data_IF_789236378572
#
_entry.id   IF_789236378572
#
_cell.length_a   1.000
_cell.length_b   1.000
_cell.length_c   1.000
_cell.angle_alpha   90.00
_cell.angle_beta   90.00
_cell.angle_gamma   90.00
#
_symmetry.space_group_name_H-M   'P 1'
#
loop_
_entity.id
_entity.type
_entity.pdbx_description
1 polymer ?
#
# COMPACT_ATOMS: atom_id res chain seq x y z
N UNK A 1 -12.14 -2.62 23.84
CA UNK A 1 -12.50 -1.30 23.56
C UNK A 1 -12.57 0.00 22.44
N UNK A 2 -11.35 -1.18 21.60
CA UNK A 2 -10.97 -0.38 19.91
C UNK A 2 -12.50 -1.10 19.09
N UNK A 3 -12.70 -2.14 19.05
CA UNK A 3 -13.47 -2.26 18.12
C UNK A 3 -15.18 -1.73 18.38
N UNK A 4 -16.07 -1.76 19.22
CA UNK A 4 -17.23 -0.96 19.26
C UNK A 4 -17.05 0.33 18.44
N UNK A 5 -15.73 1.17 19.06
CA UNK A 5 -15.65 2.39 18.54
C UNK A 5 -15.48 2.23 16.74
N UNK A 6 -14.95 1.22 15.89
CA UNK A 6 -14.77 1.09 14.97
C UNK A 6 -16.26 0.52 14.52
N UNK A 7 -17.08 -0.05 14.67
CA UNK A 7 -18.25 -0.80 14.15
C UNK A 7 -18.99 0.88 13.85
N UNK A 8 -18.91 1.76 14.89
CA UNK A 8 -19.56 2.55 15.36
C UNK A 8 -19.20 3.89 14.40
N UNK A 9 -18.03 3.68 13.90
CA UNK A 9 -17.85 4.94 13.22
C UNK A 9 -18.43 4.48 11.94
N UNK A 10 -18.40 3.66 11.36
CA UNK A 10 -19.30 3.56 9.77
C UNK A 10 -20.58 3.29 9.78
N UNK A 11 -20.92 4.79 8.51
CA UNK A 11 -22.25 5.30 8.17
C UNK A 11 -22.68 5.01 7.14
N UNK A 12 -23.98 3.84 6.83
CA UNK A 12 -24.25 3.63 5.56
C UNK A 12 -24.46 4.67 4.57
N UNK A 13 -24.10 4.42 3.51
CA UNK A 13 -24.71 5.33 2.54
C UNK A 13 -25.71 5.32 1.75
N UNK A 14 -25.34 3.75 1.17
CA UNK A 14 -27.01 3.25 0.65
C UNK A 14 -26.65 1.96 -0.02
N UNK A 15 -27.64 1.29 -0.60
CA UNK A 15 -27.51 0.31 -1.55
C UNK A 15 -28.13 0.76 -2.75
N UNK A 16 -27.50 -0.31 -3.56
CA UNK A 16 -27.97 -0.02 -4.85
C UNK A 16 -27.68 -1.50 -5.57
N UNK A 17 -28.87 -1.99 -6.60
CA UNK A 17 -28.87 -3.06 -7.86
C UNK A 17 -28.54 -2.41 -8.92
N UNK A 18 -28.89 -1.38 -9.41
CA UNK A 18 -28.74 -1.42 -11.18
C UNK A 18 -27.55 0.08 -11.13
N UNK A 19 -27.11 -0.11 -12.29
CA UNK A 19 -26.44 1.06 -13.16
C UNK A 19 -27.03 2.57 -12.54
N UNK A 20 -27.87 2.80 -12.70
CA UNK A 20 -28.76 3.57 -12.42
C UNK A 20 -29.05 4.23 -10.83
N UNK A 21 -29.05 3.59 -10.37
CA UNK A 21 -28.75 3.73 -8.88
C UNK A 21 -27.66 3.98 -8.35
N UNK A 22 -26.33 3.18 -8.78
CA UNK A 22 -25.24 3.37 -8.18
C UNK A 22 -25.38 4.61 -8.87
N UNK A 23 -25.10 5.30 -10.06
CA UNK A 23 -25.32 6.37 -10.09
C UNK A 23 -25.74 7.91 -9.47
N UNK A 24 -27.41 7.54 -9.02
CA UNK A 24 -27.73 8.44 -8.13
C UNK A 24 -27.29 8.58 -7.09
N UNK A 25 -26.38 7.66 -6.18
CA UNK A 25 -25.91 7.93 -5.18
C UNK A 25 -24.60 8.19 -5.33
N UNK A 26 -23.46 7.55 -6.63
CA UNK A 26 -22.11 7.99 -6.45
C UNK A 26 -22.26 9.65 -7.18
N UNK A 27 -22.87 9.90 -7.70
CA UNK A 27 -22.87 11.82 -8.42
C UNK A 27 -22.91 12.53 -7.25
N UNK A 28 -23.52 12.32 -5.72
CA UNK A 28 -23.95 12.84 -4.83
C UNK A 28 -22.70 13.04 -3.69
N UNK A 29 -21.77 11.97 -4.16
CA UNK A 29 -21.12 11.60 -3.21
C UNK A 29 -19.32 12.94 -3.15
N UNK A 30 -18.54 13.18 -2.32
CA UNK A 30 -17.57 13.98 -1.89
C UNK A 30 -17.16 13.10 -2.39
N UNK A 31 -15.55 13.95 -3.94
CA UNK A 31 -14.94 12.60 -4.32
C UNK A 31 -13.90 12.82 -3.34
N UNK A 32 -13.26 11.32 -3.20
CA UNK A 32 -11.80 11.04 -2.82
C UNK A 32 -10.58 12.14 -2.51
N UNK A 33 -10.58 12.72 -3.79
CA UNK A 33 -9.41 14.12 -3.06
C UNK A 33 -9.89 15.05 -2.66
N UNK A 34 -11.25 15.20 -2.69
CA UNK A 34 -11.79 16.51 -1.21
C UNK A 34 -12.41 16.53 -0.13
N UNK A 35 -11.62 14.93 0.55
CA UNK A 35 -12.60 14.15 1.26
C UNK A 35 -11.40 15.05 2.45
N UNK A 36 -11.79 15.13 3.78
CA UNK A 36 -10.90 15.11 4.65
C UNK A 36 -10.15 13.94 4.81
N UNK A 37 -8.77 14.11 5.16
CA UNK A 37 -7.88 12.97 5.42
C UNK A 37 -8.24 12.38 6.97
N UNK A 38 -8.10 10.81 6.63
CA UNK A 38 -8.59 10.08 7.84
C UNK A 38 -9.64 9.23 7.62
N UNK A 39 -10.65 9.93 6.54
CA UNK A 39 -11.84 9.52 6.31
C UNK A 39 -11.76 8.10 4.96
N UNK A 40 -12.72 6.92 5.25
CA UNK A 40 -12.57 5.83 4.13
C UNK A 40 -14.22 5.71 3.75
N UNK A 41 -13.93 5.74 2.10
CA UNK A 41 -15.19 5.35 1.48
C UNK A 41 -14.93 3.75 1.18
N UNK A 42 -16.23 2.84 1.52
CA UNK A 42 -16.31 1.43 1.48
C UNK A 42 -17.39 0.60 0.55
N UNK A 43 -17.20 0.44 -0.60
CA UNK A 43 -18.07 -0.24 -1.49
C UNK A 43 -18.32 -1.88 -1.48
N UNK A 44 -18.98 -2.79 -0.98
CA UNK A 44 -19.26 -3.76 -0.26
C UNK A 44 -20.75 -4.64 -1.15
N UNK A 45 -20.67 -5.59 -1.38
CA UNK A 45 -21.72 -6.56 -1.34
C UNK A 45 -22.59 -6.47 -0.86
N UNK A 46 -23.74 -6.61 -0.88
CA UNK A 46 -25.06 -6.63 0.04
C UNK A 46 -24.71 -7.72 1.44
N UNK A 47 -24.63 -7.51 2.06
CA UNK A 47 -24.46 -8.68 2.98
C UNK A 47 -23.58 -9.26 3.75
N UNK A 48 -22.08 -8.66 2.89
CA UNK A 48 -20.79 -8.34 3.84
C UNK A 48 -20.35 -6.81 4.71
N UNK A 49 -20.29 -7.31 5.47
CA UNK A 49 -19.65 -5.70 6.15
C UNK A 49 -18.25 -5.55 5.89
N UNK A 50 -17.85 -4.31 6.09
CA UNK A 50 -16.46 -3.93 5.17
C UNK A 50 -15.42 -4.19 6.77
N UNK A 51 -15.64 -5.19 7.43
CA UNK A 51 -14.80 -5.42 8.38
C UNK A 51 -14.06 -7.23 8.19
N UNK A 52 -12.85 -7.76 9.08
CA UNK A 52 -12.22 -9.06 9.38
C UNK A 52 -12.99 -10.01 9.59
N UNK A 53 -13.68 -9.61 10.98
CA UNK A 53 -14.57 -10.61 11.30
C UNK A 53 -15.73 -11.24 10.51
N UNK A 54 -16.11 -10.62 9.42
CA UNK A 54 -17.41 -10.91 8.80
C UNK A 54 -16.97 -12.18 8.03
N UNK A 55 -17.78 -13.44 7.82
CA UNK A 55 -17.60 -14.43 7.81
C UNK A 55 -17.02 -14.44 6.25
N UNK A 56 -17.19 -13.52 5.56
CA UNK A 56 -16.79 -13.69 4.19
C UNK A 56 -15.20 -13.03 3.63
N UNK A 57 -14.99 -12.46 5.15
CA UNK A 57 -13.54 -11.96 5.06
C UNK A 57 -12.53 -12.41 5.62
N UNK A 58 -12.79 -13.21 6.96
CA UNK A 58 -11.63 -13.86 7.80
C UNK A 58 -11.17 -14.69 7.36
N UNK A 59 -11.46 -15.59 6.31
CA UNK A 59 -10.56 -15.93 5.69
C UNK A 59 -9.42 -15.43 4.14
N UNK A 60 -10.07 -14.31 4.36
CA UNK A 60 -9.41 -13.10 3.14
C UNK A 60 -8.61 -12.53 3.41
N UNK A 61 -8.20 -11.88 2.01
CA UNK A 61 -6.83 -10.77 2.28
C UNK A 61 -7.49 -9.20 1.50
N UNK A 62 -6.80 -8.74 1.08
CA UNK A 62 -6.73 -6.97 0.45
C UNK A 62 -6.01 -7.15 -0.72
N UNK A 63 -5.58 -6.61 -1.82
CA UNK A 63 -4.83 -6.32 -2.66
C UNK A 63 -4.77 -4.27 -2.25
N UNK A 64 -3.59 -4.20 -2.29
CA UNK A 64 -3.42 -2.49 -2.09
C UNK A 64 -2.28 -1.82 -3.23
N UNK A 65 -2.99 -0.90 -3.39
CA UNK A 65 -2.18 0.14 -4.30
C UNK A 65 -1.93 1.72 -3.22
N UNK A 66 -1.41 1.98 -3.40
CA UNK A 66 -0.61 3.40 -2.53
C UNK A 66 -0.85 4.30 -3.89
N UNK A 67 -1.38 5.55 -3.55
CA UNK A 67 -1.53 6.79 -4.67
C UNK A 67 -0.45 7.73 -3.86
N UNK A 68 -0.04 8.86 -4.68
CA UNK A 68 0.60 9.98 -4.01
C UNK A 68 -1.22 10.65 -4.26
N UNK A 69 -1.10 11.85 -3.97
CA UNK A 69 -1.82 12.55 -3.61
C UNK A 69 -2.81 13.31 -4.86
N UNK A 70 -4.43 13.92 -5.14
CA UNK A 70 -4.75 14.14 -6.10
C UNK A 70 -5.24 13.15 -7.01
N UNK A 71 -4.70 11.89 -7.29
CA UNK A 71 -5.46 11.07 -8.23
C UNK A 71 -6.03 9.80 -7.47
N UNK A 72 -6.51 9.95 -6.56
CA UNK A 72 -7.52 8.94 -6.06
C UNK A 72 -8.89 8.76 -6.36
N UNK A 73 -9.21 10.06 -6.37
CA UNK A 73 -10.79 10.10 -7.20
C UNK A 73 -10.76 9.17 -8.35
N UNK A 74 -10.13 9.39 -9.47
CA UNK A 74 -9.88 8.52 -10.48
C UNK A 74 -9.66 7.31 -10.49
N UNK A 75 -9.26 6.70 -10.07
CA UNK A 75 -8.30 5.16 -9.88
C UNK A 75 -9.84 4.69 -8.67
N UNK A 76 -9.99 5.43 -7.98
CA UNK A 76 -11.64 4.76 -6.96
C UNK A 76 -12.62 4.63 -8.12
N UNK A 77 -13.07 5.76 -8.71
CA UNK A 77 -13.53 5.59 -10.05
C UNK A 77 -13.44 4.24 -10.76
N UNK A 78 -12.62 3.97 -11.58
CA UNK A 78 -12.31 2.95 -12.10
C UNK A 78 -12.31 1.71 -11.79
N UNK A 79 -11.66 1.84 -10.18
CA UNK A 79 -11.78 0.24 -9.53
C UNK A 79 -13.83 -0.08 -9.27
N UNK A 80 -13.85 1.16 -8.60
CA UNK A 80 -15.77 0.69 -8.24
C UNK A 80 -16.40 0.54 -9.61
N UNK A 81 -15.96 0.94 -11.10
CA UNK A 81 -16.88 0.83 -11.96
C UNK A 81 -16.15 -0.54 -12.82
N UNK A 82 -15.17 -1.20 -12.45
CA UNK A 82 -14.55 -2.55 -12.32
C UNK A 82 -15.09 -3.59 -11.46
N UNK A 83 -15.44 -3.38 -10.74
CA UNK A 83 -16.24 -4.27 -9.49
C UNK A 83 -17.82 -3.92 -10.09
N UNK A 84 -18.30 -3.33 -10.38
CA UNK A 84 -19.82 -3.27 -10.72
C UNK A 84 -20.44 -3.90 -12.02
N UNK A 85 -19.27 -3.71 -13.05
CA UNK A 85 -19.65 -4.21 -14.44
C UNK A 85 -18.68 -5.98 -14.45
N UNK A 86 -18.73 -6.50 -13.29
CA UNK A 86 -17.82 -7.84 -12.99
C UNK A 86 -16.87 -8.19 -14.27
N UNK A 87 -15.71 -7.17 -13.86
CA UNK A 87 -14.42 -7.05 -14.64
C UNK A 87 -13.66 -8.43 -14.17
N UNK A 88 -13.87 -8.87 -13.70
CA UNK A 88 -12.83 -9.87 -12.35
C UNK A 88 -12.67 -11.03 -12.96
N UNK A 89 -13.67 -11.52 -13.39
CA UNK A 89 -13.85 -13.04 -13.65
C UNK A 89 -13.32 -14.14 -12.83
N UNK A 90 -13.53 -13.74 -11.54
CA UNK A 90 -12.82 -14.76 -10.28
C UNK A 90 -14.56 -15.27 -9.53
N UNK A 91 -15.44 -15.52 -9.93
CA UNK A 91 -16.77 -15.61 -9.67
C UNK A 91 -17.50 -14.59 -8.20
N UNK A 92 -17.53 -15.32 -7.15
CA UNK A 92 -18.15 -14.89 -5.65
C UNK A 92 -16.83 -14.02 -5.10
N UNK A 93 -15.53 -14.57 -5.44
CA UNK A 93 -14.39 -14.25 -4.46
C UNK A 93 -14.09 -13.02 -4.26
N UNK A 94 -15.02 -11.73 -4.94
CA UNK A 94 -14.84 -10.11 -4.47
C UNK A 94 -15.49 -9.72 -3.28
N UNK A 95 -15.36 -9.34 -2.13
CA UNK A 95 -16.08 -8.81 -1.24
C UNK A 95 -16.54 -7.49 -1.01
N UNK A 96 -15.42 -6.81 -1.63
CA UNK A 96 -15.49 -4.97 -1.70
C UNK A 96 -14.36 -4.24 -2.14
N UNK A 97 -14.59 -3.50 -1.98
CA UNK A 97 -13.57 -1.74 -1.69
C UNK A 97 -13.47 -0.89 -0.72
N UNK A 98 -12.38 -0.51 -0.84
CA UNK A 98 -11.94 1.04 -0.07
C UNK A 98 -10.76 1.28 -0.29
N UNK A 99 -11.22 2.78 -0.13
CA UNK A 99 -10.57 3.79 -0.44
C UNK A 99 -10.27 4.55 1.06
N UNK A 100 -9.11 4.74 1.22
CA UNK A 100 -8.51 5.28 2.22
C UNK A 100 -7.72 6.63 2.63
N UNK A 101 -7.96 7.35 2.43
CA UNK A 101 -7.56 8.93 2.51
C UNK A 101 -6.68 9.16 3.52
N UNK A 102 -5.44 9.09 3.28
CA UNK A 102 -4.39 9.53 4.53
C UNK A 102 -3.76 10.53 3.90
N UNK A 103 -3.04 11.02 5.37
CA UNK A 103 -1.93 12.38 4.78
C UNK A 103 -0.97 12.67 3.91
N UNK A 104 -0.19 11.31 3.74
CA UNK A 104 0.85 11.81 2.97
C UNK A 104 0.67 10.84 1.76
N UNK A 105 -0.39 9.91 1.56
CA UNK A 105 -0.68 9.41 0.68
C UNK A 105 -2.14 8.61 0.50
N UNK A 106 -2.71 8.01 -0.62
CA UNK A 106 -4.25 7.33 -0.20
C UNK A 106 -3.83 6.27 -0.89
N UNK A 107 -4.64 5.24 -0.10
CA UNK A 107 -4.69 4.10 -0.35
C UNK A 107 -6.15 3.26 -0.63
N UNK A 108 -6.01 2.56 -2.23
CA UNK A 108 -7.00 1.86 -2.52
C UNK A 108 -6.93 0.26 -2.58
N UNK A 109 -8.10 -0.48 -2.08
CA UNK A 109 -7.64 -1.55 -1.25
C UNK A 109 -8.96 -2.41 -1.97
N UNK A 110 -8.68 -3.72 -2.30
CA UNK A 110 -9.91 -4.94 -3.31
C UNK A 110 -9.80 -5.87 -2.50
N UNK A 111 -10.94 -6.15 -1.80
CA UNK A 111 -11.08 -7.36 -0.38
C UNK A 111 -11.58 -8.76 -1.38
N UNK A 112 -11.02 -10.26 -0.94
CA UNK A 112 -11.18 -11.19 -1.63
C UNK A 112 -11.61 -12.33 -0.60
N UNK A 113 -12.56 -13.28 -1.09
CA UNK A 113 -13.00 -13.95 0.36
C UNK A 113 -11.91 -15.00 0.77
N UNK A 114 -11.04 -15.39 -0.25
CA UNK A 114 -9.88 -16.89 0.14
C UNK A 114 -8.61 -16.48 -0.43
N UNK A 115 -8.13 -15.59 0.94
CA UNK A 115 -6.27 -15.81 0.61
C UNK A 115 -5.83 -17.12 0.62
N UNK A 116 -6.13 -18.33 0.17
CA UNK A 116 -5.71 -19.48 0.16
C UNK A 116 -6.01 -19.46 -1.59
N UNK A 117 -6.78 -19.09 -2.04
CA UNK A 117 -7.48 -19.63 -3.41
C UNK A 117 -6.36 -18.40 -4.28
N UNK A 118 -4.78 -19.04 -4.59
CA UNK A 118 -3.94 -18.71 -5.45
C UNK A 118 -4.21 -18.01 -6.65
N UNK A 119 -5.08 -18.83 -7.35
CA UNK A 119 -5.98 -18.26 -8.97
C UNK A 119 -6.20 -17.26 -8.87
N UNK A 120 -7.56 -16.94 -8.25
CA UNK A 120 -8.17 -16.12 -8.15
C UNK A 120 -7.67 -14.93 -7.30
N UNK A 121 -6.69 -14.82 -6.27
CA UNK A 121 -5.61 -14.03 -5.73
C UNK A 121 -4.70 -13.71 -7.00
N UNK A 122 -4.47 -14.19 -7.78
CA UNK A 122 -3.32 -14.03 -9.54
C UNK A 122 -4.10 -13.17 -10.10
N UNK A 123 -5.96 -13.67 -10.30
CA UNK A 123 -6.20 -12.58 -11.32
C UNK A 123 -7.22 -11.45 -10.83
N UNK A 124 -7.21 -11.55 -10.01
CA UNK A 124 -7.61 -10.13 -8.93
C UNK A 124 -6.88 -9.18 -9.16
N UNK A 125 -5.09 -9.30 -8.78
CA UNK A 125 -3.84 -8.86 -9.28
C UNK A 125 -4.04 -8.36 -10.35
N UNK A 126 -3.71 -8.74 -11.73
CA UNK A 126 -3.30 -8.83 -13.00
C UNK A 126 -4.70 -8.03 -13.37
N UNK A 127 -5.83 -8.17 -12.95
CA UNK A 127 -6.93 -7.40 -13.60
C UNK A 127 -7.25 -6.10 -13.20
N UNK A 128 -6.72 -6.17 -11.67
CA UNK A 128 -6.77 -4.53 -10.89
C UNK A 128 -5.81 -3.62 -11.47
N UNK A 129 -4.40 -4.68 -11.73
CA UNK A 129 -3.31 -3.45 -12.65
C UNK A 129 -3.73 -3.24 -13.91
N UNK A 130 -5.03 -4.42 -15.09
CA UNK A 130 -5.60 -3.29 -16.38
C UNK A 130 -6.13 -2.39 -16.16
N UNK A 131 -7.22 -2.83 -15.05
CA UNK A 131 -8.41 -1.76 -15.20
C UNK A 131 -7.99 -0.43 -14.44
N UNK A 132 -7.15 -0.74 -13.60
CA UNK A 132 -6.38 0.52 -13.27
C UNK A 132 -5.59 1.10 -13.86
N UNK A 133 -4.88 0.74 -15.16
CA UNK A 133 -3.78 1.25 -15.99
C UNK A 133 -2.71 1.60 -15.13
N UNK A 134 -2.29 0.35 -14.06
CA UNK A 134 -1.06 0.99 -13.42
C UNK A 134 0.20 0.72 -14.04
N UNK A 135 1.29 1.67 -13.87
CA UNK A 135 2.41 1.31 -14.57
C UNK A 135 3.22 -0.01 -14.24
N UNK A 136 4.06 -0.62 -15.08
CA UNK A 136 4.53 -1.94 -14.28
C UNK A 136 5.16 -1.58 -13.10
N UNK A 137 6.07 -0.22 -12.82
CA UNK A 137 6.71 -0.12 -11.52
C UNK A 137 5.93 0.63 -10.37
N UNK A 138 4.68 -0.16 -10.62
CA UNK A 138 3.88 0.40 -9.28
C UNK A 138 3.79 -1.10 -8.80
N UNK A 139 4.01 -1.22 -7.39
CA UNK A 139 4.12 -2.05 -6.78
C UNK A 139 2.30 -2.52 -6.33
N UNK A 140 2.06 -3.62 -6.39
CA UNK A 140 0.60 -3.79 -5.59
C UNK A 140 1.13 -5.26 -4.66
N UNK A 141 0.24 -4.93 -3.29
CA UNK A 141 0.57 -5.33 -2.16
C UNK A 141 -0.29 -5.93 -2.04
N UNK A 142 -0.25 -7.60 -1.36
CA UNK A 142 -1.35 -8.44 -0.64
C UNK A 142 -0.94 -8.75 0.78
N UNK A 143 -2.01 -8.45 1.15
CA UNK A 143 -2.29 -8.57 2.88
C UNK A 143 -3.22 -9.59 3.31
N UNK A 144 -3.27 -10.47 4.12
CA UNK A 144 -4.06 -10.98 4.56
C UNK A 144 -4.71 -10.58 6.02
N UNK A 145 -6.10 -11.13 6.27
CA UNK A 145 -6.65 -10.38 7.19
C UNK A 145 -6.23 -11.02 8.47
N UNK A 146 -6.18 -12.26 8.40
CA UNK A 146 -5.55 -13.39 9.57
C UNK A 146 -4.18 -12.10 10.41
N UNK A 147 -3.44 -12.30 9.15
CA UNK A 147 -1.96 -11.36 9.82
C UNK A 147 -2.33 -10.10 10.11
N UNK A 148 -3.07 -9.60 9.51
CA UNK A 148 -3.38 -8.08 10.18
C UNK A 148 -3.41 -7.91 11.48
N UNK A 149 -3.83 -8.56 11.89
CA UNK A 149 -5.09 -9.08 13.50
C UNK A 149 -3.69 -9.24 14.25
N UNK A 150 -2.62 -10.26 13.60
CA UNK A 150 -1.72 -10.68 15.23
C UNK A 150 -0.73 -9.73 15.39
N UNK A 151 -0.49 -9.25 13.47
CA UNK A 151 0.59 -7.67 14.28
C UNK A 151 0.01 -6.17 14.28
N UNK A 152 -1.34 -6.39 14.51
CA UNK A 152 -2.45 -5.46 14.62
C UNK A 152 -2.23 -3.89 13.33
N UNK A 153 -1.78 -4.15 12.07
CA UNK A 153 -1.54 -3.14 11.26
C UNK A 153 -2.53 -3.56 9.41
N UNK A 154 -3.06 -2.61 9.15
CA UNK A 154 -3.66 -2.74 8.28
C UNK A 154 -2.80 -2.63 6.84
N UNK A 155 -2.02 -1.77 6.89
CA UNK A 155 -0.68 -1.75 5.59
C UNK A 155 0.60 -1.88 5.66
N UNK A 156 1.19 -2.78 6.87
CA UNK A 156 2.18 -2.80 7.17
C UNK A 156 2.81 -4.48 6.88
N UNK A 157 3.41 -4.82 6.82
CA UNK A 157 4.09 -6.35 6.29
C UNK A 157 3.30 -7.19 5.13
N UNK A 158 3.08 -6.32 4.13
CA UNK A 158 2.41 -6.55 3.46
C UNK A 158 3.58 -7.80 2.05
N UNK A 159 2.68 -8.30 1.52
CA UNK A 159 3.96 -8.91 0.50
C UNK A 159 3.70 -8.17 -0.76
N UNK A 160 4.69 -8.05 -0.87
CA UNK A 160 4.85 -6.87 -2.58
C UNK A 160 5.01 -7.90 -3.62
N UNK A 161 4.42 -7.39 -4.65
CA UNK A 161 4.37 -8.21 -6.21
C UNK A 161 4.67 -6.87 -7.01
N UNK A 162 5.99 -7.01 -7.52
CA UNK A 162 6.53 -6.69 -8.41
C UNK A 162 6.44 -6.83 -9.99
N UNK A 163 5.88 -6.20 -11.35
CA UNK A 163 6.54 -7.00 -12.32
C UNK A 163 7.80 -7.07 -12.36
N UNK A 164 8.73 -7.79 -11.88
CA UNK A 164 9.78 -7.98 -12.46
C UNK A 164 9.63 -8.88 -13.39
N UNK A 165 10.43 -7.96 -14.80
CA UNK A 165 10.84 -8.91 -16.10
C UNK A 165 12.72 -9.61 -15.77
N UNK A 166 12.38 -10.55 -14.87
CA UNK A 166 13.54 -11.64 -15.38
C UNK A 166 13.24 -12.93 -14.92
N UNK A 167 12.79 -14.26 -15.51
CA UNK A 167 12.37 -15.08 -15.28
C UNK A 167 13.34 -15.93 -16.02
N UNK A 168 14.78 -15.74 -15.63
CA UNK A 168 15.73 -16.18 -16.04
C UNK A 168 16.68 -17.00 -15.06
N UNK A 169 16.62 -18.55 -15.12
CA UNK A 169 17.33 -19.53 -14.85
C UNK A 169 17.28 -19.82 -12.83
N UNK A 170 16.34 -20.68 -12.40
CA UNK A 170 16.26 -21.44 -11.56
C UNK A 170 16.60 -22.98 -12.32
N UNK A 171 17.64 -23.90 -12.75
CA UNK A 171 18.01 -25.06 -12.72
C UNK A 171 17.98 -25.84 -11.93
N UNK A 172 17.24 -26.54 -11.51
CA UNK A 172 17.14 -27.74 -10.93
C UNK A 172 18.56 -28.48 -10.63
N UNK A 173 18.93 -29.13 -10.13
CA UNK A 173 20.18 -29.73 -9.92
C UNK A 173 19.83 -31.16 -9.13
N UNK A 174 19.82 -32.53 -9.66
CA UNK A 174 19.22 -33.77 -8.87
C UNK A 174 20.34 -34.06 -7.83
N UNK A 175 19.83 -34.10 -6.47
CA UNK A 175 20.65 -34.70 -5.71
C UNK A 175 20.74 -36.64 -6.11
N UNK A 176 22.17 -37.24 -5.98
CA UNK A 176 22.05 -38.38 -6.45
C UNK A 176 23.86 -38.71 -6.05
N UNK A 177 24.07 -39.38 -4.38
CA UNK A 177 24.95 -39.90 -4.11
C UNK A 177 25.62 -41.19 -4.70
N UNK A 178 27.18 -41.27 -4.78
CA UNK A 178 27.84 -42.71 -4.45
C UNK A 178 29.33 -41.99 -4.03
N UNK A 179 29.78 -43.04 -3.13
CA UNK A 179 30.71 -42.96 -1.94
C UNK A 179 31.94 -44.41 -2.98
N UNK A 180 33.31 -43.43 -2.73
CA UNK A 180 34.66 -44.28 -2.67
C UNK A 180 35.07 -44.89 -3.29
N UNK A 181 36.62 -45.31 -3.00
CA UNK A 181 37.64 -44.45 -2.10
C UNK A 181 39.01 -44.22 -2.94
N UNK A 182 39.91 -43.70 -2.78
CA UNK A 182 41.21 -43.76 -2.98
C UNK A 182 42.37 -42.62 -2.24
N UNK A 183 42.70 -43.43 -1.59
CA UNK A 183 44.10 -43.30 -0.69
C UNK A 183 45.90 -43.19 -1.30
N UNK A 184 46.57 -42.73 -1.16
CA UNK A 184 48.11 -42.75 -0.93
C UNK A 184 48.68 -41.68 -1.32
N UNK A 185 49.25 -40.37 -0.13
CA UNK A 185 50.55 -40.16 0.33
C UNK A 185 51.59 -39.72 -0.87
N UNK A 186 52.28 -39.25 -0.70
CA UNK A 186 53.53 -38.60 0.33
C UNK A 186 53.55 -37.57 -0.14
N UNK A 187 54.26 -36.30 1.13
CA UNK A 187 55.27 -35.87 1.56
C UNK A 187 55.44 -34.59 0.63
N UNK A 188 55.96 -32.98 1.77
CA UNK A 188 56.97 -32.19 1.87
C UNK A 188 56.93 -31.08 1.02
N UNK A 189 57.39 -30.00 1.37
CA UNK A 189 58.00 -29.30 2.37
C UNK A 189 58.23 -27.73 2.11
N UNK A 190 58.73 -26.82 2.85
CA UNK A 190 59.44 -25.65 2.86
C UNK A 190 58.83 -24.15 2.66
N UNK A 191 58.10 -23.71 3.87
CA UNK A 191 59.06 -22.53 4.08
C UNK A 191 58.83 -21.56 3.46
N UNK A 192 58.85 -20.27 3.60
CA UNK A 192 59.44 -18.69 3.78
C UNK A 192 58.40 -17.75 3.57
N UNK A 193 57.52 -17.15 4.50
CA UNK A 193 58.39 -15.76 4.99
C UNK A 193 58.29 -14.59 3.93
N UNK A 194 57.21 -13.84 4.27
CA UNK A 194 57.81 -12.16 4.65
C UNK A 194 56.77 -11.03 5.52
N UNK A 195 57.51 -10.55 6.05
CA UNK A 195 56.32 -9.46 6.96
C UNK A 195 55.67 -8.31 6.38
N UNK A 196 54.90 -7.72 6.73
CA UNK A 196 54.49 -6.59 7.38
C UNK A 196 54.72 -5.02 6.52
N UNK A 197 53.66 -4.43 6.24
CA UNK A 197 54.14 -3.15 6.59
C UNK A 197 52.81 -2.19 5.89
N UNK A 198 52.32 -1.47 6.75
CA UNK A 198 50.96 -0.37 7.05
C UNK A 198 51.66 0.83 6.64
N UNK A 199 50.57 1.58 5.23
CA UNK A 199 50.23 2.78 5.34
C UNK A 199 49.38 3.43 4.76
N UNK A 200 48.24 3.88 5.57
CA UNK A 200 48.38 5.39 6.06
C UNK A 200 48.01 6.53 5.17
N UNK A 201 47.23 7.73 5.91
CA UNK A 201 46.53 8.39 5.16
C UNK A 201 45.04 8.50 4.41
N UNK A 202 43.99 8.84 4.67
CA UNK A 202 43.57 10.22 5.41
C UNK A 202 43.57 11.76 5.14
N UNK A 203 42.63 12.15 4.75
CA UNK A 203 41.74 13.34 4.73
C UNK A 203 41.93 13.96 2.63
N UNK A 204 40.59 14.26 2.66
CA UNK A 204 40.02 15.74 2.33
C UNK A 204 38.78 15.62 2.58
N UNK A 205 37.85 16.23 3.39
CA UNK A 205 37.06 17.75 3.46
C UNK A 205 36.92 18.34 2.30
N UNK A 206 35.53 19.11 2.25
CA UNK A 206 34.71 19.55 3.52
C UNK A 206 33.85 20.74 2.25
N UNK A 207 32.71 21.38 2.40
CA UNK A 207 31.76 22.43 2.02
C UNK A 207 30.61 22.05 0.97
N UNK A 208 29.48 21.88 0.93
CA UNK A 208 29.10 23.60 1.40
C UNK A 208 27.73 23.19 2.81
N UNK A 209 28.26 24.24 3.86
CA UNK A 209 27.01 25.20 3.90
C UNK A 209 27.56 26.55 4.15
N UNK A 210 26.46 27.33 3.59
CA UNK A 210 26.41 28.94 3.84
C UNK A 210 25.27 29.32 4.29
N UNK A 211 24.68 29.54 5.54
CA UNK A 211 23.63 30.46 5.74
C UNK A 211 24.31 31.91 5.36
N UNK A 212 23.61 32.81 5.29
CA UNK A 212 23.61 33.98 4.87
C UNK A 212 22.44 34.74 5.49
N UNK A 213 23.16 35.87 6.28
CA UNK A 213 22.05 36.07 7.76
C UNK A 213 21.44 37.84 7.35
N UNK A 214 20.55 38.02 7.60
CA UNK A 214 19.90 40.07 7.89
C UNK A 214 20.50 41.04 7.45
N UNK A 215 19.47 41.80 7.74
CA UNK A 215 19.18 43.72 7.57
C UNK A 215 18.57 44.08 6.12
N UNK A 216 17.52 44.90 6.21
CA UNK A 216 17.10 45.52 7.81
C UNK A 216 16.19 46.74 6.99
N UNK A 217 15.13 47.54 7.42
CA UNK A 217 14.73 48.88 7.55
C UNK A 217 12.79 48.49 8.33
N UNK A 218 12.73 48.79 9.19
CA UNK A 218 12.19 50.07 9.45
C UNK A 218 11.00 50.75 8.41
N UNK A 219 9.78 50.89 8.71
CA UNK A 219 9.52 51.50 10.13
C UNK A 219 7.69 52.78 10.43
N UNK A 220 6.98 52.51 11.22
CA UNK A 220 5.85 53.28 11.86
C UNK A 220 5.04 53.65 10.38
N UNK A 221 3.33 53.86 11.16
CA UNK A 221 2.88 54.29 12.59
C UNK A 221 1.39 53.85 12.89
N UNK A 222 0.84 53.76 13.73
CA UNK A 222 0.14 54.32 14.41
C UNK A 222 -1.06 55.07 13.77
N UNK A 223 -2.47 55.16 14.14
CA UNK A 223 -3.19 54.64 15.56
C UNK A 223 -4.62 54.73 15.59
N UNK A 224 -4.88 54.25 16.53
CA UNK A 224 -6.36 54.58 16.82
C UNK A 224 -7.78 54.40 16.48
N UNK A 225 -8.98 54.32 17.10
CA UNK A 225 -9.49 54.19 18.23
C UNK A 225 -11.09 53.86 17.84
N UNK A 226 -11.51 53.65 19.32
CA UNK A 226 -12.85 53.69 19.71
C UNK A 226 -13.91 52.69 18.73
N UNK A 227 -14.43 52.07 19.85
CA UNK A 227 -15.64 52.14 20.69
C UNK A 227 -16.91 53.28 19.97
N UNK A 228 -17.76 52.39 20.21
CA UNK A 228 -19.03 52.12 21.49
C UNK A 228 -20.27 52.29 20.97
N UNK A 229 -21.00 51.04 21.57
CA UNK A 229 -22.90 50.59 21.61
C UNK A 229 -23.67 50.47 20.89
N UNK A 230 -24.64 49.39 21.13
CA UNK A 230 -25.58 49.17 22.07
C UNK A 230 -27.20 49.43 21.66
N UNK A 231 -28.05 48.98 22.22
CA UNK A 231 -29.31 48.81 21.99
C UNK A 231 -29.95 49.44 20.38
N UNK A 232 -30.97 47.76 20.25
CA UNK A 232 -32.33 48.04 19.96
C UNK A 232 -32.53 46.85 19.55
#
# INVERSE_FOLDING_TARGET
MVQESYEKSIKALGNFKTVQDFWKIYNHLVRPNDLPNTMDYHLFKTGIKPMWEDAANRRGGKWMVRLRKGIASRYWEDLVLAIIGEQFDVGNEICGAVISVRYNEDIISLWNRNADNNEACHRIRDTMRKVLNLPQFVALEYKRHDTSLNDNSSFRNTTLWRSDKNEGNHRDAPSGGERAPTGSRVSRDKSSGHQRSAWGRESKRSFFRSDTNDSGNQRNNRSNDDKVEGDH
#
